data_IF_751778285681
#
_entry.id   IF_751778285681
#
_cell.length_a   1.000
_cell.length_b   1.000
_cell.length_c   1.000
_cell.angle_alpha   90.00
_cell.angle_beta   90.00
_cell.angle_gamma   90.00
#
_symmetry.space_group_name_H-M   'P 1'
#
loop_
_entity.id
_entity.type
_entity.pdbx_description
1 polymer ?
#
# COMPACT_ATOMS: atom_id res chain seq x y z
N UNK A 1 25.90 -48.01 8.61
CA UNK A 1 26.88 -47.55 8.37
C UNK A 1 26.01 -46.06 8.47
N UNK A 2 25.72 -45.34 9.33
CA UNK A 2 24.65 -44.22 9.09
C UNK A 2 25.31 -42.96 8.46
N UNK A 3 24.67 -42.83 7.03
CA UNK A 3 25.06 -41.61 6.17
C UNK A 3 24.45 -40.55 7.08
N UNK A 4 25.55 -39.89 7.96
CA UNK A 4 24.98 -38.40 8.47
C UNK A 4 25.16 -37.25 7.57
N UNK A 5 23.79 -37.04 7.25
CA UNK A 5 23.16 -36.32 6.11
C UNK A 5 24.40 -34.68 5.94
N UNK A 6 24.70 -33.74 4.92
CA UNK A 6 25.54 -33.12 5.33
C UNK A 6 24.70 -31.43 5.85
N UNK A 7 25.84 -30.80 6.39
CA UNK A 7 25.31 -29.98 7.25
C UNK A 7 24.59 -28.49 6.26
N UNK A 8 23.14 -28.92 5.60
CA UNK A 8 22.80 -28.06 5.29
C UNK A 8 22.55 -26.59 6.18
N UNK A 9 22.48 -24.83 5.61
CA UNK A 9 22.31 -23.79 6.68
C UNK A 9 21.04 -23.92 7.27
N UNK A 10 20.32 -24.86 6.46
CA UNK A 10 18.55 -24.98 7.12
C UNK A 10 18.65 -25.48 8.24
N UNK A 11 17.52 -25.01 9.26
CA UNK A 11 16.33 -25.93 10.15
C UNK A 11 16.36 -27.41 9.37
N UNK A 12 16.51 -28.05 10.46
CA UNK A 12 15.94 -29.63 9.82
C UNK A 12 14.28 -30.30 10.31
N UNK A 13 13.44 -30.68 9.04
CA UNK A 13 12.35 -31.21 8.67
C UNK A 13 11.47 -31.45 10.10
N UNK A 14 12.21 -32.26 11.11
CA UNK A 14 11.87 -32.77 12.31
C UNK A 14 11.61 -31.64 13.38
N UNK A 15 12.19 -30.39 13.55
CA UNK A 15 12.22 -29.70 14.08
C UNK A 15 11.30 -28.62 14.30
N UNK A 16 11.24 -28.35 12.30
CA UNK A 16 10.33 -27.25 11.93
C UNK A 16 8.88 -28.12 12.18
N UNK A 17 8.53 -29.48 11.92
CA UNK A 17 7.36 -29.99 12.16
C UNK A 17 6.97 -30.04 13.56
N UNK A 18 7.58 -29.69 14.71
CA UNK A 18 7.46 -29.77 16.37
C UNK A 18 6.97 -28.29 16.47
N UNK A 19 8.12 -27.54 15.89
CA UNK A 19 7.97 -25.97 15.68
C UNK A 19 6.04 -25.73 15.59
N UNK A 20 5.89 -25.93 13.91
CA UNK A 20 4.27 -26.03 13.54
C UNK A 20 3.44 -26.34 14.65
N UNK A 21 3.78 -27.28 15.19
CA UNK A 21 2.92 -27.97 16.28
C UNK A 21 2.57 -26.86 17.73
N UNK A 22 3.63 -26.48 18.09
CA UNK A 22 3.55 -25.77 19.04
C UNK A 22 2.96 -24.12 19.30
N UNK A 23 2.86 -23.81 17.86
CA UNK A 23 2.00 -22.66 17.77
C UNK A 23 1.11 -22.44 16.71
N UNK A 24 0.74 -23.11 16.88
CA UNK A 24 -0.34 -23.18 15.95
C UNK A 24 -2.30 -22.35 16.47
N UNK A 25 -1.98 -21.71 17.68
CA UNK A 25 -2.27 -20.63 18.37
C UNK A 25 -2.20 -19.29 17.75
N UNK A 26 -1.01 -19.42 17.36
CA UNK A 26 -0.51 -17.98 16.67
C UNK A 26 -0.70 -17.87 15.10
N UNK A 27 -1.82 -19.02 14.88
CA UNK A 27 -2.24 -18.60 13.06
C UNK A 27 -1.09 -19.12 11.58
N UNK A 28 -1.24 -17.87 11.23
CA UNK A 28 0.18 -17.78 9.74
C UNK A 28 1.62 -17.56 10.86
N UNK A 29 1.85 -16.54 12.14
CA UNK A 29 2.88 -16.26 12.53
C UNK A 29 3.80 -17.23 13.03
N UNK A 30 5.06 -17.43 12.27
CA UNK A 30 5.65 -18.60 12.51
C UNK A 30 7.04 -18.10 13.71
N UNK A 31 7.45 -18.89 14.29
CA UNK A 31 8.52 -18.43 15.25
C UNK A 31 9.90 -18.44 14.38
N UNK A 32 9.71 -17.96 12.92
CA UNK A 32 10.89 -17.88 12.06
C UNK A 32 10.83 -16.49 11.55
N UNK A 33 9.32 -16.21 11.99
CA UNK A 33 9.64 -14.53 11.61
C UNK A 33 10.37 -13.43 12.31
N UNK A 34 11.27 -12.74 11.48
CA UNK A 34 12.76 -11.61 12.41
C UNK A 34 12.06 -10.44 12.47
N UNK A 35 10.85 -9.93 11.75
CA UNK A 35 10.56 -8.76 12.07
C UNK A 35 9.96 -8.40 13.65
N UNK A 36 9.80 -6.98 13.87
CA UNK A 36 8.94 -6.73 15.07
C UNK A 36 7.76 -6.90 14.85
N UNK A 37 6.58 -7.83 15.62
CA UNK A 37 5.41 -8.05 14.60
C UNK A 37 4.42 -6.60 14.78
N UNK A 38 4.65 -6.44 16.26
CA UNK A 38 3.38 -4.85 17.43
C UNK A 38 4.17 -3.32 15.83
N UNK A 39 5.74 -3.30 15.75
CA UNK A 39 5.97 -2.25 14.69
C UNK A 39 5.15 -3.02 13.67
N UNK A 40 5.61 -4.11 12.91
CA UNK A 40 4.66 -4.31 11.65
C UNK A 40 3.58 -4.07 11.55
N UNK A 41 2.89 -4.50 12.71
CA UNK A 41 1.30 -4.02 12.44
C UNK A 41 1.42 -2.47 12.70
N UNK A 42 2.00 -1.69 13.19
CA UNK A 42 1.31 -0.42 13.56
C UNK A 42 1.66 0.31 12.57
N UNK A 43 2.90 0.11 11.28
CA UNK A 43 3.39 0.53 10.53
C UNK A 43 2.32 0.15 9.16
N UNK A 44 1.65 -0.82 8.84
CA UNK A 44 0.68 -1.61 8.41
C UNK A 44 -0.74 -0.64 8.38
N UNK A 45 -1.27 -0.19 9.64
CA UNK A 45 -1.99 0.38 9.98
C UNK A 45 -2.06 2.11 9.91
N UNK A 46 -0.86 2.67 9.20
CA UNK A 46 -0.33 3.88 8.65
C UNK A 46 -0.69 3.62 7.43
N UNK A 47 -0.58 2.54 6.38
CA UNK A 47 -0.64 1.87 5.15
C UNK A 47 -2.44 1.74 4.93
N UNK A 48 -3.23 0.80 5.50
CA UNK A 48 -4.48 0.91 5.79
C UNK A 48 -5.15 2.13 5.72
N UNK A 49 -4.61 3.40 6.75
CA UNK A 49 -5.07 4.58 6.94
C UNK A 49 -5.24 5.05 6.12
N UNK A 50 -4.05 5.10 4.76
CA UNK A 50 -3.61 6.16 3.84
C UNK A 50 -4.12 5.69 2.51
N UNK A 51 -4.33 4.55 2.57
CA UNK A 51 -5.13 3.98 1.09
C UNK A 51 -6.71 3.95 1.16
N UNK A 52 -7.02 3.89 2.50
CA UNK A 52 -8.82 4.27 2.76
C UNK A 52 -8.75 6.10 2.55
N UNK A 53 -8.09 6.48 2.58
CA UNK A 53 -7.87 7.94 2.08
C UNK A 53 -8.23 8.16 0.78
N UNK A 54 -7.28 7.49 0.26
CA UNK A 54 -7.20 7.80 -1.14
C UNK A 54 -8.35 7.37 -1.88
N UNK A 55 -8.70 5.92 -1.50
CA UNK A 55 -9.75 5.54 -1.97
C UNK A 55 -11.06 6.39 -2.23
N UNK A 56 -11.14 7.24 -0.76
CA UNK A 56 -11.97 8.63 -0.57
C UNK A 56 -11.90 9.21 -1.68
N UNK A 57 -10.71 9.98 -1.64
CA UNK A 57 -10.65 11.02 -2.23
C UNK A 57 -10.79 10.62 -3.77
N UNK A 58 -10.18 9.50 -4.53
CA UNK A 58 -10.55 9.40 -5.57
C UNK A 58 -11.64 9.17 -5.79
N UNK A 59 -12.08 8.36 -5.29
CA UNK A 59 -14.28 8.57 -5.26
C UNK A 59 -14.94 9.92 -5.49
N UNK A 60 -14.69 10.93 -4.57
CA UNK A 60 -15.16 12.01 -4.52
C UNK A 60 -14.82 12.55 -5.57
N UNK A 61 -13.71 12.63 -6.28
CA UNK A 61 -13.29 13.23 -7.73
C UNK A 61 -13.52 12.54 -8.92
N UNK A 62 -13.59 11.46 -8.72
CA UNK A 62 -14.19 10.74 -9.92
C UNK A 62 -15.69 11.08 -10.24
N UNK A 63 -16.54 11.68 -8.97
CA UNK A 63 -18.25 12.00 -8.85
C UNK A 63 -18.09 13.28 -9.57
N UNK A 64 -16.93 14.41 -8.54
CA UNK A 64 -17.13 15.83 -8.67
C UNK A 64 -16.50 16.15 -10.05
N UNK A 65 -15.92 15.45 -10.65
CA UNK A 65 -15.03 16.53 -11.90
C UNK A 65 -15.94 16.36 -12.42
N UNK A 66 -16.08 17.85 -13.19
CA UNK A 66 -16.34 18.60 -14.41
C UNK A 66 -15.82 19.31 -16.16
N UNK A 67 -16.36 18.85 -16.65
CA UNK A 67 -15.91 19.60 -18.11
C UNK A 67 -16.03 18.69 -19.66
N UNK A 68 -15.48 19.19 -20.35
CA UNK A 68 -15.37 19.16 -21.72
C UNK A 68 -14.85 17.38 -21.94
N UNK A 69 -13.67 17.43 -21.19
CA UNK A 69 -12.85 16.08 -21.10
C UNK A 69 -13.28 15.25 -19.92
N UNK A 70 -14.27 15.54 -19.54
CA UNK A 70 -14.44 15.28 -17.79
C UNK A 70 -14.69 13.31 -17.76
N UNK A 71 -15.45 13.20 -18.35
CA UNK A 71 -15.95 11.28 -18.69
C UNK A 71 -14.89 10.49 -18.45
N UNK A 72 -14.10 10.89 -19.04
CA UNK A 72 -12.73 9.58 -19.55
C UNK A 72 -11.85 9.48 -18.52
N UNK A 73 -11.54 11.25 -17.80
CA UNK A 73 -10.96 11.61 -16.45
C UNK A 73 -11.69 10.86 -15.28
N UNK A 74 -12.89 11.06 -15.21
CA UNK A 74 -13.65 10.13 -14.07
C UNK A 74 -13.83 9.02 -14.30
N UNK A 75 -13.58 7.82 -14.98
CA UNK A 75 -13.16 6.91 -15.10
C UNK A 75 -11.78 6.15 -15.20
N UNK A 76 -11.02 7.34 -15.17
CA UNK A 76 -9.47 7.12 -14.60
C UNK A 76 -9.87 6.91 -13.11
N UNK A 77 -10.25 8.35 -12.38
CA UNK A 77 -9.94 8.35 -11.09
C UNK A 77 -10.97 7.38 -10.06
N UNK A 78 -11.63 6.45 -10.81
CA UNK A 78 -12.79 5.87 -10.64
C UNK A 78 -11.72 3.97 -10.30
N UNK A 79 -10.74 4.48 -11.63
CA UNK A 79 -10.29 2.91 -11.71
C UNK A 79 -9.46 3.00 -10.50
N UNK A 80 -8.85 3.98 -10.65
CA UNK A 80 -7.33 4.37 -9.19
C UNK A 80 -8.30 4.32 -8.15
N UNK A 81 -9.23 4.62 -7.39
CA UNK A 81 -10.32 4.55 -6.25
C UNK A 81 -10.52 2.96 -6.28
N UNK A 82 -11.01 1.89 -7.26
CA UNK A 82 -10.56 1.01 -7.17
C UNK A 82 -9.64 0.19 -6.76
N UNK A 83 -8.10 0.25 -6.97
CA UNK A 83 -6.66 0.08 -6.77
C UNK A 83 -6.46 0.18 -5.81
N UNK A 84 -6.42 1.38 -5.03
CA UNK A 84 -6.67 1.60 -3.56
C UNK A 84 -6.77 0.76 -2.49
N UNK A 85 -8.14 0.77 -3.46
CA UNK A 85 -9.38 -0.42 -2.16
C UNK A 85 -8.46 -1.73 -2.35
N UNK A 86 -7.73 -1.94 -3.77
CA UNK A 86 -6.89 -3.51 -3.24
C UNK A 86 -6.03 -3.17 -2.14
N UNK A 87 -5.29 -2.04 -2.81
CA UNK A 87 -3.73 -1.96 -1.79
C UNK A 87 -4.27 -2.06 0.00
N UNK A 88 -5.07 -1.40 0.20
CA UNK A 88 -5.56 -0.62 1.63
C UNK A 88 -6.25 -2.62 2.13
N UNK A 89 -6.93 -3.29 1.14
CA UNK A 89 -7.24 -4.74 1.70
C UNK A 89 -5.83 -5.44 1.88
N UNK A 90 -4.90 -5.40 1.17
CA UNK A 90 -3.97 -6.44 0.87
C UNK A 90 -2.87 -5.84 2.11
N UNK A 91 -3.20 -5.12 2.55
CA UNK A 91 -1.85 -4.45 3.70
C UNK A 91 -3.09 -5.02 5.63
N UNK A 92 -4.71 -4.78 4.90
CA UNK A 92 -5.68 -4.64 6.51
C UNK A 92 -5.51 -6.60 6.38
N UNK A 93 -5.35 -7.47 5.25
CA UNK A 93 -5.21 -8.62 5.04
C UNK A 93 -3.96 -8.89 5.78
N UNK A 94 -2.90 -8.24 5.58
CA UNK A 94 -1.63 -8.55 6.08
C UNK A 94 -1.43 -8.47 7.73
N UNK A 95 -1.96 -7.39 7.81
CA UNK A 95 -1.81 -7.07 9.35
C UNK A 95 -2.80 -8.55 9.75
N UNK A 96 -3.78 -8.90 9.36
CA UNK A 96 -4.37 -10.02 10.51
C UNK A 96 -3.97 -11.26 10.33
N UNK A 97 -2.64 -11.28 9.50
CA UNK A 97 -1.85 -12.53 9.06
C UNK A 97 -0.50 -12.34 10.05
N UNK A 98 -0.42 -11.17 10.50
CA UNK A 98 0.71 -10.93 11.75
C UNK A 98 -0.27 -10.99 12.92
N UNK A 99 -1.42 -11.26 13.10
CA UNK A 99 -2.29 -11.51 14.69
C UNK A 99 -3.04 -10.38 15.17
N UNK A 100 -3.30 -9.21 14.08
CA UNK A 100 -3.55 -8.36 14.37
C UNK A 100 -4.63 -8.15 13.72
N UNK A 101 -5.90 -6.69 14.02
CA UNK A 101 -7.14 -6.25 14.00
C UNK A 101 -6.84 -5.20 12.80
N UNK A 102 -7.31 -5.26 11.68
CA UNK A 102 -7.17 -3.78 10.72
C UNK A 102 -8.07 -2.97 11.27
N UNK A 103 -7.62 -1.35 11.41
CA UNK A 103 -8.04 -0.36 11.93
C UNK A 103 -9.28 0.53 11.14
N UNK A 104 -10.17 0.02 10.75
CA UNK A 104 -11.22 0.88 9.45
C UNK A 104 -12.21 1.68 10.21
N UNK A 105 -11.52 2.32 11.43
CA UNK A 105 -12.94 3.34 12.51
C UNK A 105 -12.66 4.45 11.59
N UNK A 106 -13.59 5.60 10.83
CA UNK A 106 -13.07 6.52 10.86
C UNK A 106 -13.01 7.52 11.64
N UNK A 107 -13.08 7.60 13.07
CA UNK A 107 -12.36 8.01 13.76
C UNK A 107 -11.14 7.90 13.61
N UNK A 108 -9.87 9.23 14.10
CA UNK A 108 -9.07 9.08 13.83
C UNK A 108 -8.15 8.81 12.47
N UNK A 109 -8.84 8.46 11.19
CA UNK A 109 -8.49 8.14 10.25
C UNK A 109 -7.42 9.35 9.47
N UNK A 110 -8.18 10.71 9.49
CA UNK A 110 -7.18 11.43 8.86
C UNK A 110 -5.47 11.65 9.31
N UNK A 111 -5.71 11.25 10.80
CA UNK A 111 -4.67 11.53 12.05
C UNK A 111 -3.21 10.18 11.38
N UNK A 112 -4.02 9.61 11.42
CA UNK A 112 -3.16 7.82 10.92
C UNK A 112 -2.88 8.00 9.12
N UNK A 113 -3.39 8.33 7.90
CA UNK A 113 -2.97 8.76 7.21
C UNK A 113 -1.66 9.11 6.87
N UNK A 114 -0.99 9.29 6.17
CA UNK A 114 0.28 9.48 5.81
C UNK A 114 -0.75 10.89 4.33
N UNK A 115 -1.23 10.11 3.95
CA UNK A 115 -1.89 10.97 2.60
C UNK A 115 -2.91 11.82 3.22
N UNK A 116 -3.93 13.11 2.47
CA UNK A 116 -4.42 13.84 2.60
C UNK A 116 -5.85 13.01 1.74
N UNK A 117 -7.00 13.75 2.58
CA UNK A 117 -8.55 13.44 2.21
C UNK A 117 -8.61 14.41 0.42
N UNK A 118 -7.83 15.73 0.91
CA UNK A 118 -7.96 16.74 -0.62
C UNK A 118 -9.24 17.42 -0.10
N UNK A 119 -9.58 17.99 -1.57
CA UNK A 119 -10.77 19.08 -1.67
C UNK A 119 -11.64 18.71 -3.10
N UNK A 120 -12.41 18.80 -3.48
CA UNK A 120 -13.17 19.58 -5.39
C UNK A 120 -12.53 20.51 -5.43
N UNK A 121 -12.83 20.79 -6.70
CA UNK A 121 -12.37 21.98 -7.34
C UNK A 121 -12.37 22.39 -8.76
N UNK A 122 -11.35 22.76 -9.74
CA UNK A 122 -11.72 22.47 -11.03
C UNK A 122 -11.28 20.96 -11.19
N UNK A 123 -10.87 20.48 -12.64
CA UNK A 123 -10.85 19.61 -13.20
C UNK A 123 -8.91 19.36 -13.23
N UNK A 124 -8.57 20.77 -12.84
CA UNK A 124 -6.80 20.56 -12.88
C UNK A 124 -6.34 20.30 -11.73
N UNK A 125 -7.14 20.97 -10.25
CA UNK A 125 -6.73 21.05 -9.03
C UNK A 125 -6.99 19.57 -8.71
N UNK A 126 -7.75 18.79 -9.20
CA UNK A 126 -8.32 17.57 -8.72
C UNK A 126 -7.13 16.81 -9.22
N UNK A 127 -6.37 16.93 -10.16
CA UNK A 127 -5.13 16.30 -11.07
C UNK A 127 -4.53 16.66 -9.95
N UNK A 128 -3.87 17.50 -10.18
CA UNK A 128 -2.54 18.29 -8.75
C UNK A 128 -2.52 17.73 -7.85
N UNK A 129 -3.85 17.55 -6.67
CA UNK A 129 -4.15 17.39 -5.81
C UNK A 129 -3.38 15.62 -5.40
N UNK A 130 -4.18 14.59 -6.57
CA UNK A 130 -3.97 13.37 -6.76
C UNK A 130 -2.67 12.81 -7.06
N UNK A 131 -2.03 13.70 -7.80
CA UNK A 131 -0.36 13.76 -7.83
C UNK A 131 0.51 13.82 -6.84
N UNK A 132 0.36 15.19 -6.42
CA UNK A 132 0.72 15.07 -4.85
C UNK A 132 0.84 14.12 -3.96
N UNK A 133 -0.04 13.64 -4.06
CA UNK A 133 -0.58 12.10 -3.26
C UNK A 133 0.47 11.59 -3.21
N UNK A 134 -0.29 11.13 -4.82
CA UNK A 134 0.92 10.21 -5.05
C UNK A 134 1.91 10.07 -4.53
N UNK A 135 2.80 11.28 -5.09
CA UNK A 135 4.59 11.12 -4.79
C UNK A 135 4.66 11.33 -3.62
N UNK A 136 3.81 11.73 -2.00
CA UNK A 136 3.71 11.14 -0.84
C UNK A 136 3.84 9.61 -0.68
N UNK A 137 3.09 9.32 -1.30
CA UNK A 137 2.60 7.57 -0.77
C UNK A 137 3.78 7.30 -1.61
N UNK A 138 4.25 7.14 -2.23
CA UNK A 138 5.60 6.39 -3.22
C UNK A 138 6.63 6.83 -2.37
N UNK A 139 7.13 7.97 -1.55
CA UNK A 139 8.25 8.21 -1.02
C UNK A 139 8.20 7.24 0.76
N UNK A 140 6.72 7.00 0.68
CA UNK A 140 6.67 6.90 2.47
C UNK A 140 6.50 5.11 1.79
N UNK A 141 5.83 4.90 0.58
CA UNK A 141 6.63 3.23 0.59
C UNK A 141 7.55 2.97 0.45
N UNK A 142 8.25 3.43 -0.11
CA UNK A 142 10.20 3.10 -0.33
C UNK A 142 10.65 3.41 0.99
N UNK A 143 9.99 3.86 2.26
CA UNK A 143 10.56 4.20 3.17
C UNK A 143 10.41 2.78 4.21
N UNK A 144 8.99 2.08 3.94
CA UNK A 144 8.25 0.72 4.32
C UNK A 144 9.09 0.04 4.00
N UNK A 145 9.63 -0.68 2.87
CA UNK A 145 9.93 -1.05 1.74
C UNK A 145 11.66 -2.05 2.13
N UNK A 146 11.93 -0.35 2.87
CA UNK A 146 13.19 -0.89 3.57
C UNK A 146 13.30 -1.37 4.54
N UNK A 147 12.46 -0.70 5.43
CA UNK A 147 12.09 -1.25 6.64
C UNK A 147 11.88 -2.46 6.88
N UNK A 148 11.14 -3.28 6.44
CA UNK A 148 10.74 -4.50 6.08
C UNK A 148 11.64 -5.68 5.73
N UNK A 149 12.04 -5.09 4.64
CA UNK A 149 13.85 -5.98 3.70
C UNK A 149 13.63 -7.35 3.70
N UNK A 150 14.47 -7.60 4.42
CA UNK A 150 14.63 -9.28 4.10
C UNK A 150 14.31 -10.56 5.51
N UNK A 151 13.72 -9.01 6.19
CA UNK A 151 12.90 -9.93 7.83
C UNK A 151 11.05 -9.60 7.62
N UNK A 152 10.44 -9.61 6.90
CA UNK A 152 9.41 -9.39 6.44
C UNK A 152 9.37 -9.75 4.93
N UNK A 153 9.96 -10.67 3.86
CA UNK A 153 10.11 -10.33 2.64
C UNK A 153 8.23 -10.75 2.21
N UNK A 154 7.40 -10.98 2.68
CA UNK A 154 5.66 -10.88 2.24
C UNK A 154 5.55 -9.59 2.51
N UNK A 155 5.65 -9.04 3.54
CA UNK A 155 5.03 -7.52 3.54
C UNK A 155 6.03 -6.82 2.86
N UNK A 156 6.88 -6.35 2.13
CA UNK A 156 7.85 -6.18 1.48
C UNK A 156 7.37 -6.08 -0.06
N UNK A 157 6.97 -7.70 -0.65
CA UNK A 157 6.92 -7.92 -1.92
C UNK A 157 5.19 -7.12 -2.03
N UNK A 158 4.42 -7.56 -1.30
CA UNK A 158 3.42 -6.65 -1.31
C UNK A 158 3.60 -5.45 -1.44
N UNK A 159 3.99 -4.33 -0.69
CA UNK A 159 4.64 -3.12 -0.85
C UNK A 159 5.42 -2.87 -2.06
N UNK A 160 6.26 -3.38 -3.24
CA UNK A 160 6.71 -3.29 -3.80
C UNK A 160 5.87 -3.70 -5.10
N UNK A 161 4.48 -4.30 -5.07
CA UNK A 161 3.27 -4.03 -5.52
C UNK A 161 3.03 -3.15 -5.40
N UNK A 162 2.45 -2.52 -4.68
CA UNK A 162 1.45 -1.44 -4.57
C UNK A 162 2.35 -0.17 -5.02
N UNK A 163 3.46 -0.35 -4.40
CA UNK A 163 4.42 1.34 -4.74
C UNK A 163 4.58 1.11 -6.75
N UNK A 164 4.57 0.29 -7.69
CA UNK A 164 4.59 -0.21 -8.70
C UNK A 164 3.53 0.64 -9.29
N UNK A 165 2.38 0.45 -8.77
CA UNK A 165 1.23 0.92 -9.03
C UNK A 165 0.76 2.28 -8.72
N UNK A 166 0.93 2.81 -7.48
CA UNK A 166 1.42 3.78 -7.56
C UNK A 166 1.87 5.22 -8.29
N UNK A 167 3.08 4.59 -8.61
CA UNK A 167 4.34 5.24 -9.44
C UNK A 167 3.41 5.48 -10.59
N UNK A 168 2.69 4.39 -11.55
CA UNK A 168 1.84 4.25 -12.47
C UNK A 168 0.59 5.53 -12.34
N UNK A 169 0.04 5.68 -11.61
CA UNK A 169 -0.75 6.80 -11.05
C UNK A 169 -0.49 7.94 -11.25
N UNK A 170 0.71 8.04 -10.66
CA UNK A 170 1.33 9.34 -10.91
C UNK A 170 1.65 9.56 -12.21
N UNK A 171 2.17 8.95 -12.78
CA UNK A 171 2.97 8.77 -14.15
C UNK A 171 1.11 9.45 -15.25
N UNK A 172 0.12 9.19 -14.99
CA UNK A 172 -1.13 9.47 -15.28
C UNK A 172 -1.90 10.64 -14.80
N UNK A 173 -1.45 10.93 -13.75
CA UNK A 173 -1.60 12.29 -13.62
C UNK A 173 -0.98 13.43 -13.87
N UNK A 174 0.10 13.21 -14.28
CA UNK A 174 1.36 13.59 -14.82
C UNK A 174 0.77 13.82 -16.52
N UNK A 175 0.30 12.89 -16.76
CA UNK A 175 0.41 13.09 -18.83
C UNK A 175 -1.15 13.81 -18.30
N UNK A 176 -2.02 13.88 -17.38
CA UNK A 176 -3.45 14.54 -17.70
C UNK A 176 -2.91 15.99 -17.46
N UNK A 177 -1.83 16.26 -16.77
CA UNK A 177 -1.36 18.12 -16.94
C UNK A 177 -0.59 17.88 -17.68
N UNK A 178 0.11 17.54 -18.42
CA UNK A 178 0.96 17.80 -19.92
C UNK A 178 0.33 17.91 -20.83
N UNK A 179 -1.02 17.00 -21.03
CA UNK A 179 -2.01 17.21 -22.33
C UNK A 179 -2.64 18.57 -22.11
N UNK A 180 -2.92 18.96 -20.69
CA UNK A 180 -3.42 19.81 -20.65
C UNK A 180 -2.65 20.99 -21.02
N UNK A 181 -1.57 21.33 -20.53
CA UNK A 181 -0.63 22.29 -20.73
C UNK A 181 -0.16 22.68 -22.08
N UNK A 182 -0.61 21.62 -22.93
CA UNK A 182 0.37 21.65 -24.12
C UNK A 182 1.87 21.32 -24.42
N UNK A 183 2.18 21.12 -23.36
CA UNK A 183 3.76 20.85 -23.48
C UNK A 183 4.49 19.63 -22.65
N UNK A 184 5.70 19.26 -22.80
CA UNK A 184 5.91 17.71 -22.55
C UNK A 184 6.09 17.54 -21.06
N UNK A 185 6.67 19.07 -20.71
CA UNK A 185 7.03 18.55 -19.17
C UNK A 185 6.50 20.26 -18.46
N UNK A 186 6.24 19.65 -16.93
CA UNK A 186 5.70 21.06 -16.50
C UNK A 186 6.96 22.00 -16.03
N UNK A 187 6.45 23.35 -15.85
CA UNK A 187 6.91 24.28 -15.06
C UNK A 187 7.43 24.48 -13.56
N UNK A 188 8.56 24.28 -13.61
CA UNK A 188 8.88 24.76 -11.86
C UNK A 188 8.50 25.58 -11.32
#
# INVERSE_FOLDING_TARGET
MTKTAENTFLTDVQTLRERAKKSIEKGALTPAYEGDVQTAIDLLQTVVATELVCVLRYTMHSISVEGLTSESIAEEFATHAKEERAHMLAAANRIDQLGGVPNFDPEGLATRSASEYGKGGNLVEMVRQNLVAERLVIEHYRELIRYFGDKDPTTRIMLEHILAEEEEHATDMHDLLVAHEGRPFLKE
#
